data_IF_647559106343
#
_entry.id   IF_647559106343
#
_cell.length_a   1.000
_cell.length_b   1.000
_cell.length_c   1.000
_cell.angle_alpha   90.00
_cell.angle_beta   90.00
_cell.angle_gamma   90.00
#
_symmetry.space_group_name_H-M   'P 1'
#
loop_
_entity.id
_entity.type
_entity.pdbx_description
1 polymer ?
#
# COMPACT_ATOMS: atom_id res chain seq x y z
N UNK A 1 29.76 -43.54 29.88
CA UNK A 1 30.96 -43.54 29.48
C UNK A 1 31.06 -42.41 28.44
N UNK A 2 32.00 -42.12 28.18
CA UNK A 2 32.48 -41.01 27.08
C UNK A 2 31.58 -40.46 26.03
N UNK A 3 31.40 -38.94 25.86
CA UNK A 3 32.33 -37.66 25.83
C UNK A 3 32.89 -38.24 23.98
N UNK A 4 32.59 -37.47 22.67
CA UNK A 4 33.44 -36.60 22.72
C UNK A 4 32.99 -35.27 22.12
N UNK A 5 34.20 -34.20 22.30
CA UNK A 5 33.63 -33.09 21.70
C UNK A 5 34.38 -32.60 20.69
N UNK A 6 34.16 -32.19 19.54
CA UNK A 6 34.66 -30.94 18.39
C UNK A 6 34.83 -29.64 18.76
N UNK A 7 35.96 -28.92 18.97
CA UNK A 7 36.01 -27.81 18.49
C UNK A 7 37.60 -27.36 18.32
N UNK A 8 37.45 -26.96 17.18
CA UNK A 8 39.14 -26.17 16.76
C UNK A 8 38.62 -25.71 14.98
N UNK A 9 38.73 -24.20 15.07
CA UNK A 9 39.88 -23.08 15.79
C UNK A 9 39.80 -21.96 14.76
N UNK A 10 39.17 -20.61 15.29
CA UNK A 10 39.57 -19.44 14.76
C UNK A 10 41.32 -19.16 14.75
N UNK A 11 42.08 -18.65 13.61
CA UNK A 11 43.20 -17.66 14.05
C UNK A 11 42.98 -16.27 12.93
N UNK A 12 42.80 -15.27 13.53
CA UNK A 12 44.19 -14.34 13.81
C UNK A 12 45.00 -14.03 12.39
N UNK A 13 45.23 -12.78 11.74
CA UNK A 13 44.97 -11.22 12.09
C UNK A 13 45.93 -10.36 11.25
N UNK A 14 45.39 -9.09 10.98
CA UNK A 14 46.53 -8.52 10.42
C UNK A 14 46.59 -8.02 9.16
N UNK A 15 46.45 -7.17 8.33
CA UNK A 15 47.64 -5.89 8.59
C UNK A 15 47.23 -4.88 7.40
N UNK A 16 47.61 -3.46 8.01
CA UNK A 16 46.84 -2.13 7.28
C UNK A 16 47.39 -1.98 5.54
N UNK A 17 46.69 -0.63 5.06
CA UNK A 17 47.00 0.27 5.40
C UNK A 17 46.25 1.70 4.96
N UNK A 18 46.07 2.94 5.95
CA UNK A 18 45.38 3.80 5.03
C UNK A 18 47.10 4.44 4.72
N UNK A 19 46.63 5.58 3.71
CA UNK A 19 47.76 6.95 3.68
C UNK A 19 46.79 7.76 3.83
N UNK A 20 46.49 8.76 4.33
CA UNK A 20 46.86 10.14 4.86
C UNK A 20 48.01 10.66 4.15
N UNK A 21 48.17 11.59 2.98
CA UNK A 21 48.80 12.46 2.84
C UNK A 21 48.40 13.85 2.28
N UNK A 22 48.56 15.14 3.09
CA UNK A 22 49.05 16.20 3.23
C UNK A 22 49.34 17.34 2.07
N UNK A 23 49.00 18.24 2.25
CA UNK A 23 49.46 19.57 1.97
C UNK A 23 49.42 20.25 0.41
N UNK A 24 49.11 20.90 0.48
CA UNK A 24 48.74 22.17 -0.75
C UNK A 24 50.09 22.80 -1.55
N UNK A 25 50.19 24.23 -2.31
CA UNK A 25 49.51 24.78 -3.43
C UNK A 25 50.60 25.23 -4.43
N UNK A 26 50.45 24.88 -5.81
CA UNK A 26 51.09 25.59 -6.90
C UNK A 26 50.43 26.41 -7.83
N UNK A 27 50.56 27.43 -7.80
CA UNK A 27 50.63 28.88 -8.42
C UNK A 27 50.58 28.92 -9.87
N UNK A 28 50.15 28.91 -10.89
CA UNK A 28 50.08 29.65 -11.89
C UNK A 28 49.26 30.79 -12.83
N UNK A 29 49.94 31.94 -12.20
CA UNK A 29 49.41 32.84 -12.87
C UNK A 29 50.06 33.49 -14.25
N UNK A 30 49.35 33.63 -14.98
CA UNK A 30 49.15 34.08 -16.45
C UNK A 30 48.66 35.47 -16.46
N UNK A 31 49.50 36.57 -16.29
CA UNK A 31 49.12 37.71 -16.16
C UNK A 31 49.40 38.43 -17.54
N UNK A 32 48.21 38.95 -17.81
CA UNK A 32 48.27 40.07 -19.24
C UNK A 32 47.51 41.11 -19.07
N UNK A 33 48.38 42.38 -18.74
CA UNK A 33 48.21 43.17 -18.59
C UNK A 33 47.35 44.26 -19.57
N UNK A 34 45.97 44.47 -19.17
CA UNK A 34 45.64 46.06 -19.61
C UNK A 34 45.38 46.31 -20.79
N UNK A 35 44.11 47.00 -21.26
CA UNK A 35 44.22 48.74 -21.51
C UNK A 35 42.09 49.03 -21.00
N UNK A 36 41.94 49.58 -20.30
CA UNK A 36 40.83 50.94 -21.06
C UNK A 36 40.34 50.72 -21.63
N UNK A 37 38.67 51.10 -21.54
CA UNK A 37 38.48 52.44 -21.10
C UNK A 37 36.98 52.41 -21.03
N UNK A 38 36.11 52.84 -19.75
CA UNK A 38 34.76 53.42 -20.39
C UNK A 38 33.49 52.30 -20.23
N UNK A 39 32.71 52.71 -19.34
CA UNK A 39 31.55 52.82 -18.82
C UNK A 39 30.53 53.04 -20.09
N UNK A 40 29.37 52.48 -19.83
CA UNK A 40 27.90 52.69 -19.73
C UNK A 40 27.15 52.22 -18.53
N UNK A 41 27.04 53.23 -17.63
CA UNK A 41 25.86 53.29 -16.69
C UNK A 41 24.62 53.63 -17.18
N UNK A 42 23.53 52.60 -17.62
CA UNK A 42 22.27 53.23 -18.12
C UNK A 42 21.14 52.98 -16.64
N UNK A 43 20.87 53.88 -16.74
CA UNK A 43 20.12 53.99 -15.37
C UNK A 43 18.40 53.11 -16.49
N UNK A 44 18.67 51.69 -15.53
CA UNK A 44 16.97 50.86 -14.92
C UNK A 44 16.46 51.58 -13.96
N UNK A 45 15.64 52.65 -14.73
CA UNK A 45 14.50 52.84 -14.28
C UNK A 45 12.86 52.76 -14.58
N UNK A 46 12.73 51.81 -13.41
CA UNK A 46 11.44 52.13 -13.32
C UNK A 46 10.87 49.97 -13.68
N UNK A 47 10.75 49.41 -13.13
CA UNK A 47 10.18 48.37 -13.22
C UNK A 47 8.84 48.18 -11.96
N UNK A 48 7.66 48.73 -12.52
CA UNK A 48 6.87 48.78 -11.69
C UNK A 48 6.46 47.36 -10.69
N UNK A 49 6.97 47.43 -9.44
CA UNK A 49 6.27 46.53 -8.42
C UNK A 49 5.12 46.23 -8.64
N UNK A 50 4.59 45.08 -10.10
CA UNK A 50 3.48 44.21 -9.78
C UNK A 50 3.58 43.71 -8.99
N UNK A 51 3.11 44.24 -7.45
CA UNK A 51 2.49 43.40 -6.48
C UNK A 51 0.89 42.70 -7.11
N UNK A 52 1.34 41.73 -7.87
CA UNK A 52 0.22 40.58 -7.91
C UNK A 52 0.36 40.03 -6.60
N UNK A 53 -1.65 40.76 -6.18
CA UNK A 53 -2.76 40.27 -6.65
C UNK A 53 -2.73 38.83 -6.07
N UNK A 54 -2.97 38.65 -5.34
CA UNK A 54 -3.66 37.41 -4.93
C UNK A 54 -4.27 36.36 -5.98
N UNK A 55 -3.74 36.06 -6.54
CA UNK A 55 -3.77 34.63 -7.88
C UNK A 55 -3.24 33.87 -7.23
N UNK A 56 -4.26 32.93 -6.85
CA UNK A 56 -4.57 31.30 -6.61
C UNK A 56 -4.65 30.49 -7.87
N UNK A 57 -2.95 30.98 -8.32
CA UNK A 57 -2.81 30.78 -9.48
C UNK A 57 -1.52 29.43 -10.04
N UNK A 58 -1.90 28.47 -8.97
CA UNK A 58 -1.11 27.30 -9.28
C UNK A 58 -1.81 26.29 -8.18
N UNK A 59 -2.60 25.56 -8.87
CA UNK A 59 -3.15 24.19 -8.12
C UNK A 59 -2.93 23.86 -6.45
N UNK A 60 -3.33 24.54 -5.98
CA UNK A 60 -3.96 24.14 -4.78
C UNK A 60 -4.04 22.77 -4.73
N UNK A 61 -3.14 21.45 -4.05
CA UNK A 61 -3.10 19.85 -4.38
C UNK A 61 -4.78 20.23 -3.17
N UNK A 62 -5.73 20.00 -4.12
CA UNK A 62 -7.13 19.68 -3.44
C UNK A 62 -6.99 18.46 -2.56
N UNK A 63 -6.51 18.57 -1.41
CA UNK A 63 -6.79 17.06 -0.58
C UNK A 63 -7.80 16.52 -0.89
N UNK A 64 -7.53 15.35 -1.19
CA UNK A 64 -8.40 14.18 -1.21
C UNK A 64 -9.49 14.41 -0.03
N UNK A 65 -10.56 14.22 -0.19
CA UNK A 65 -11.35 14.11 1.27
C UNK A 65 -11.52 12.96 1.57
N UNK A 66 -11.44 12.52 2.72
CA UNK A 66 -10.72 11.33 3.49
C UNK A 66 -12.11 10.95 5.20
N UNK A 67 -12.50 9.79 5.10
CA UNK A 67 -13.01 9.25 6.45
C UNK A 67 -12.04 8.08 6.59
N UNK A 68 -12.49 8.57 8.32
CA UNK A 68 -11.65 7.19 9.14
C UNK A 68 -12.94 6.15 9.79
N UNK A 69 -12.69 5.19 9.14
CA UNK A 69 -13.43 3.79 9.22
C UNK A 69 -12.87 2.54 9.93
N UNK A 70 -13.55 2.25 10.93
CA UNK A 70 -12.99 0.97 11.47
C UNK A 70 -13.59 -0.46 10.43
N UNK A 71 -12.12 -1.14 9.88
CA UNK A 71 -12.39 -1.75 8.33
C UNK A 71 -12.55 -3.53 8.94
N UNK A 72 -13.70 -4.12 8.50
CA UNK A 72 -13.90 -5.34 8.77
C UNK A 72 -13.81 -6.17 7.13
N UNK A 73 -12.55 -7.20 7.27
CA UNK A 73 -12.90 -8.05 6.21
C UNK A 73 -12.98 -8.96 6.04
N UNK A 74 -13.84 -9.54 5.12
CA UNK A 74 -14.47 -11.11 4.71
C UNK A 74 -14.43 -11.55 3.19
N UNK A 75 -13.46 -12.20 3.27
CA UNK A 75 -12.66 -13.11 2.36
C UNK A 75 -13.70 -14.52 1.69
N UNK A 76 -14.07 -14.49 1.10
CA UNK A 76 -15.11 -15.42 0.27
C UNK A 76 -14.08 -16.60 -0.59
N UNK A 77 -13.08 -16.43 -0.51
CA UNK A 77 -12.27 -17.70 -1.21
C UNK A 77 -12.60 -19.19 -0.26
N UNK A 78 -12.61 -20.23 -1.33
CA UNK A 78 -12.78 -21.37 -0.19
C UNK A 78 -11.65 -22.51 -0.82
N UNK A 79 -11.78 -22.37 -2.46
CA UNK A 79 -10.53 -23.50 -3.07
C UNK A 79 -10.48 -23.05 -4.84
N UNK A 80 -8.82 -23.28 -5.07
CA UNK A 80 -8.18 -22.94 -6.51
C UNK A 80 -7.98 -23.91 -6.82
N UNK A 81 -8.64 -25.23 -7.85
CA UNK A 81 -7.52 -25.91 -8.25
C UNK A 81 -7.40 -26.96 -6.89
N UNK A 82 -8.11 -27.67 -6.25
CA UNK A 82 -8.68 -28.13 -5.06
C UNK A 82 -7.70 -27.34 -4.04
N UNK A 83 -7.30 -26.81 -4.00
CA UNK A 83 -6.32 -26.05 -2.88
C UNK A 83 -6.85 -24.96 -2.16
N UNK A 84 -7.22 -25.07 -0.33
CA UNK A 84 -7.29 -23.85 0.71
C UNK A 84 -6.58 -22.82 0.09
N UNK A 85 -7.37 -22.03 -0.32
CA UNK A 85 -7.28 -20.19 -0.84
C UNK A 85 -6.89 -19.55 0.22
N UNK A 86 -5.96 -18.74 0.70
CA UNK A 86 -6.12 -17.44 2.00
C UNK A 86 -5.98 -16.61 0.92
N UNK A 87 -6.71 -15.35 1.34
CA UNK A 87 -6.51 -13.70 1.40
C UNK A 87 -5.01 -13.40 2.21
N UNK A 88 -3.86 -12.51 2.11
CA UNK A 88 -3.13 -12.19 2.88
C UNK A 88 -3.22 -10.81 2.25
N UNK A 89 -2.90 -10.01 2.78
CA UNK A 89 -2.54 -8.34 2.32
C UNK A 89 -3.57 -8.18 2.23
N UNK A 90 -3.87 -7.26 2.05
CA UNK A 90 -5.67 -6.55 1.49
C UNK A 90 -5.46 -4.75 1.19
N UNK A 91 -4.90 -4.65 0.37
CA UNK A 91 -4.49 -3.03 0.20
C UNK A 91 -5.85 -2.36 -0.68
N UNK A 92 -5.78 -1.00 0.15
CA UNK A 92 -6.91 0.18 -0.75
C UNK A 92 -5.88 1.25 -0.84
N UNK A 93 -6.29 1.63 -2.08
CA UNK A 93 -5.46 2.60 -3.50
C UNK A 93 -4.30 2.56 -2.36
N UNK A 94 -3.36 1.31 -2.56
CA UNK A 94 -1.76 1.22 -2.21
C UNK A 94 -1.50 0.97 -0.68
N UNK A 95 -2.57 1.51 -0.09
CA UNK A 95 -2.69 1.54 1.59
C UNK A 95 -2.76 -0.16 1.99
N UNK A 96 -2.17 -0.39 3.24
CA UNK A 96 -2.64 -1.93 4.00
C UNK A 96 -3.94 -1.59 4.56
N UNK A 97 -4.79 -2.56 4.47
CA UNK A 97 -5.85 -2.44 5.15
C UNK A 97 -6.37 -3.53 6.12
N UNK A 98 -5.45 -4.63 6.13
CA UNK A 98 -5.39 -5.87 7.00
C UNK A 98 -5.76 -7.14 6.51
N UNK A 99 -5.73 -8.50 6.53
CA UNK A 99 -5.72 -9.79 6.20
C UNK A 99 -6.63 -10.02 6.02
N UNK A 100 -7.26 -10.53 4.99
CA UNK A 100 -8.10 -11.55 4.45
C UNK A 100 -9.14 -12.21 5.78
N UNK A 101 -10.01 -12.23 6.06
CA UNK A 101 -10.49 -12.68 7.18
C UNK A 101 -12.17 -13.29 7.27
N UNK A 102 -12.89 -13.89 8.36
CA UNK A 102 -14.49 -14.01 7.74
C UNK A 102 -15.18 -13.02 8.77
N UNK A 103 -14.63 -11.88 8.81
CA UNK A 103 -15.48 -10.87 9.50
C UNK A 103 -15.08 -10.72 10.85
N UNK A 104 -14.39 -11.27 11.33
CA UNK A 104 -14.22 -11.11 12.97
C UNK A 104 -12.97 -10.36 13.63
N UNK A 105 -12.14 -9.83 12.11
CA UNK A 105 -10.93 -9.14 13.16
C UNK A 105 -11.55 -7.69 12.64
N UNK A 106 -10.97 -6.50 12.86
CA UNK A 106 -11.11 -5.05 13.05
C UNK A 106 -10.11 -4.24 12.92
N UNK A 107 -9.25 -3.27 11.81
CA UNK A 107 -8.65 -2.65 11.52
C UNK A 107 -8.92 -1.51 11.94
N UNK A 108 -9.16 -0.96 12.98
CA UNK A 108 -9.07 0.46 14.09
C UNK A 108 -8.99 1.55 13.01
N UNK A 109 -9.56 2.93 12.93
CA UNK A 109 -9.25 4.57 12.43
C UNK A 109 -8.73 4.23 10.76
N UNK A 110 -8.85 2.93 10.06
CA UNK A 110 -8.36 3.34 8.48
C UNK A 110 -8.85 4.48 7.58
N UNK A 111 -8.03 5.11 7.38
CA UNK A 111 -8.23 6.15 6.37
C UNK A 111 -8.57 5.67 4.94
N UNK A 112 -9.73 6.16 4.06
CA UNK A 112 -10.20 6.20 3.09
C UNK A 112 -10.20 7.47 2.41
N UNK A 113 -9.65 7.18 1.30
CA UNK A 113 -10.14 8.67 0.32
C UNK A 113 -11.52 8.34 -0.20
N UNK A 114 -12.18 9.35 -0.43
CA UNK A 114 -13.51 9.00 -1.39
C UNK A 114 -13.15 9.34 -2.27
N UNK A 115 -14.27 9.04 -3.73
CA UNK A 115 -13.64 8.61 -4.99
C UNK A 115 -13.42 7.37 -5.56
N UNK A 116 -13.00 6.74 -6.52
CA UNK A 116 -12.80 5.51 -7.40
C UNK A 116 -11.29 4.70 -6.34
N UNK A 117 -12.22 3.58 -6.02
CA UNK A 117 -10.87 2.40 -5.01
C UNK A 117 -9.84 1.53 -6.02
N UNK A 118 -9.12 1.34 -5.60
CA UNK A 118 -8.45 0.08 -6.51
C UNK A 118 -7.85 -0.25 -5.18
N UNK A 119 -8.56 -2.28 -5.09
CA UNK A 119 -8.80 -3.08 -4.29
C UNK A 119 -7.46 -3.71 -4.44
N UNK A 120 -6.53 -4.13 -3.76
CA UNK A 120 -5.79 -5.30 -4.96
C UNK A 120 -5.56 -6.33 -3.51
N UNK A 121 -5.54 -7.84 -3.00
CA UNK A 121 -5.24 -8.51 -2.40
C UNK A 121 -4.11 -9.93 -2.79
N UNK A 122 -3.36 -10.62 -1.77
CA UNK A 122 -2.58 -11.33 -2.17
C UNK A 122 -3.14 -12.80 -1.74
N UNK A 123 -3.08 -13.32 -2.72
CA UNK A 123 -3.82 -14.82 -2.79
C UNK A 123 -2.20 -15.74 -2.51
N UNK A 124 -2.45 -16.59 -1.11
CA UNK A 124 -1.91 -17.21 -0.31
C UNK A 124 -2.70 -19.07 -0.23
N UNK A 125 -1.37 -20.09 0.12
CA UNK A 125 -1.73 -21.63 0.18
C UNK A 125 -0.67 -22.45 0.63
N UNK A 126 -0.80 -23.94 0.53
CA UNK A 126 0.43 -24.45 0.12
C UNK A 126 1.80 -24.34 -1.25
N UNK A 127 2.82 -24.89 -0.98
CA UNK A 127 3.76 -24.84 -1.72
C UNK A 127 3.07 -25.68 -3.30
N UNK A 128 3.28 -25.06 -4.02
CA UNK A 128 2.95 -25.42 -5.12
C UNK A 128 1.24 -25.28 -5.80
N UNK A 129 0.70 -24.65 -4.97
CA UNK A 129 -0.61 -24.34 -5.43
C UNK A 129 -0.54 -23.24 -6.38
N UNK A 130 -1.61 -23.56 -7.90
CA UNK A 130 -1.62 -22.58 -8.76
C UNK A 130 -2.39 -21.00 -7.71
N UNK A 131 -1.23 -20.34 -8.37
CA UNK A 131 -1.47 -18.65 -8.42
C UNK A 131 -1.09 -17.96 -6.51
N UNK A 132 -0.46 -19.13 -5.86
CA UNK A 132 0.21 -18.88 -4.38
C UNK A 132 0.82 -17.79 -4.50
N UNK A 133 0.82 -16.95 -3.63
CA UNK A 133 1.55 -15.37 -3.99
C UNK A 133 1.02 -14.77 -4.85
N UNK A 134 0.30 -14.45 -5.43
CA UNK A 134 -0.29 -13.54 -7.04
C UNK A 134 -0.60 -12.55 -6.20
N UNK A 135 -0.12 -11.39 -6.99
CA UNK A 135 -1.51 -9.91 -6.33
C UNK A 135 -2.65 -9.76 -7.13
N UNK A 136 -4.11 -9.98 -6.73
CA UNK A 136 -5.39 -9.78 -7.85
C UNK A 136 -5.27 -8.43 -7.14
N UNK A 137 -6.34 -7.66 -8.31
CA UNK A 137 -6.78 -6.29 -8.26
C UNK A 137 -8.09 -6.65 -8.54
N UNK A 138 -8.99 -6.03 -7.87
CA UNK A 138 -10.59 -6.05 -8.02
C UNK A 138 -10.84 -5.23 -9.61
N UNK A 139 -11.67 -6.32 -9.91
CA UNK A 139 -12.07 -6.18 -11.78
C UNK A 139 -13.09 -5.24 -11.73
N UNK A 140 -13.98 -4.98 -10.16
CA UNK A 140 -15.17 -4.13 -10.67
C UNK A 140 -14.79 -3.20 -10.26
N UNK A 141 -15.19 -1.12 -10.76
CA UNK A 141 -15.03 -0.40 -10.48
C UNK A 141 -15.47 0.03 -9.29
N UNK A 142 -15.07 0.24 -7.95
CA UNK A 142 -15.62 0.47 -6.81
C UNK A 142 -14.99 1.98 -6.38
N UNK A 143 -16.46 2.42 -5.72
CA UNK A 143 -16.39 4.02 -6.06
C UNK A 143 -16.98 4.47 -4.38
N UNK A 144 -15.89 4.80 -3.62
CA UNK A 144 -16.41 5.09 -2.33
C UNK A 144 -16.92 6.51 -2.73
N UNK A 145 -18.02 6.67 -2.38
CA UNK A 145 -19.08 8.11 -2.40
C UNK A 145 -19.86 8.39 -0.92
N UNK A 146 -19.88 10.02 -0.52
CA UNK A 146 -20.24 10.21 0.59
C UNK A 146 -21.56 10.28 0.80
N UNK A 147 -22.37 10.49 -0.12
CA UNK A 147 -23.86 9.50 -0.32
C UNK A 147 -24.03 8.70 0.12
N UNK A 148 -23.40 7.43 -0.37
CA UNK A 148 -23.36 5.87 0.20
C UNK A 148 -23.01 5.70 1.70
N UNK A 149 -22.31 6.70 2.08
CA UNK A 149 -21.81 6.34 3.90
C UNK A 149 -22.73 6.92 4.56
N UNK A 150 -23.81 6.44 5.14
CA UNK A 150 -24.81 6.85 6.43
C UNK A 150 -24.07 7.85 7.28
N UNK A 151 -24.52 8.90 7.59
CA UNK A 151 -24.37 9.27 8.81
C UNK A 151 -24.25 8.95 10.27
N UNK A 152 -23.02 8.81 10.56
CA UNK A 152 -22.46 8.01 12.20
C UNK A 152 -21.84 6.75 11.71
N UNK A 153 -21.92 6.53 10.41
CA UNK A 153 -21.27 5.36 10.50
C UNK A 153 -19.45 4.97 10.83
N UNK A 154 -19.23 4.44 11.52
CA UNK A 154 -18.19 3.83 12.15
C UNK A 154 -17.43 2.61 11.71
N UNK A 155 -18.11 1.61 10.91
CA UNK A 155 -17.91 0.73 10.04
C UNK A 155 -17.88 1.03 8.66
N UNK A 156 -16.72 0.03 7.70
CA UNK A 156 -16.84 -0.32 6.48
C UNK A 156 -16.64 -2.22 6.16
N UNK A 157 -17.66 -2.56 6.03
CA UNK A 157 -17.07 -4.26 5.62
C UNK A 157 -16.53 -4.26 3.98
N UNK A 158 -15.89 -4.99 4.03
CA UNK A 158 -14.64 -5.10 2.67
C UNK A 158 -15.01 -6.77 2.46
N UNK A 159 -15.28 -6.79 1.17
CA UNK A 159 -16.28 -8.14 0.86
C UNK A 159 -15.44 -8.47 -0.11
N UNK A 160 -14.64 -9.38 -0.47
CA UNK A 160 -13.59 -10.37 -1.53
C UNK A 160 -13.92 -11.04 -1.89
N UNK A 161 -14.12 -11.73 -3.09
CA UNK A 161 -14.83 -12.27 -3.88
C UNK A 161 -13.94 -13.69 -4.72
N UNK A 162 -14.20 -15.02 -5.29
CA UNK A 162 -13.42 -15.52 -5.84
C UNK A 162 -13.54 -15.17 -7.53
N UNK A 163 -14.74 -14.61 -7.79
CA UNK A 163 -14.71 -14.21 -9.04
C UNK A 163 -13.67 -12.66 -9.68
N UNK A 164 -12.96 -12.21 -8.54
CA UNK A 164 -11.61 -11.36 -8.40
C UNK A 164 -12.39 -10.24 -8.29
N UNK A 165 -13.79 -10.07 -8.14
CA UNK A 165 -14.96 -8.53 -7.57
C UNK A 165 -14.57 -8.40 -5.88
N UNK A 166 -15.04 -7.36 -5.48
CA UNK A 166 -14.86 -6.86 -3.98
C UNK A 166 -16.53 -6.00 -3.96
N UNK A 167 -16.67 -5.78 -2.59
CA UNK A 167 -18.15 -4.95 -2.10
C UNK A 167 -17.65 -3.91 -1.15
N UNK A 168 -18.29 -2.97 -1.37
CA UNK A 168 -18.60 -2.35 0.53
C UNK A 168 -19.88 -2.62 1.03
N UNK A 169 -19.82 -2.68 2.34
CA UNK A 169 -21.21 -2.18 2.74
C UNK A 169 -21.19 -1.10 4.42
N UNK A 170 -21.88 -0.82 4.87
CA UNK A 170 -21.23 0.50 6.24
C UNK A 170 -22.58 -0.24 7.31
N UNK A 171 -21.75 0.31 8.51
CA UNK A 171 -22.30 -0.07 9.38
C UNK A 171 -22.18 1.27 10.67
N UNK A 172 -23.11 1.47 11.36
CA UNK A 172 -22.85 2.67 12.97
C UNK A 172 -22.80 2.10 13.91
N UNK A 173 -23.20 0.51 14.49
CA UNK A 173 -23.12 0.23 16.08
C UNK A 173 -22.00 -0.76 16.18
N UNK A 174 -22.33 -1.91 15.04
CA UNK A 174 -21.72 -2.99 14.90
C UNK A 174 -20.94 -3.17 13.79
N UNK A 175 -19.93 -4.46 13.45
CA UNK A 175 -19.60 -5.10 12.49
C UNK A 175 -21.01 -5.19 11.57
N UNK A 176 -20.25 -4.71 9.97
CA UNK A 176 -21.08 -4.59 9.16
C UNK A 176 -21.28 -6.45 8.41
N UNK A 177 -22.76 -6.46 8.12
CA UNK A 177 -23.63 -7.49 8.39
C UNK A 177 -22.64 -8.14 6.80
N UNK A 178 -22.54 -9.47 6.79
CA UNK A 178 -22.41 -10.40 5.33
C UNK A 178 -23.09 -9.51 4.17
N UNK A 179 -22.80 -9.82 3.08
CA UNK A 179 -23.18 -9.06 1.74
C UNK A 179 -24.47 -10.57 1.70
N UNK A 180 -25.78 -9.97 0.47
CA UNK A 180 -26.58 -11.16 0.04
C UNK A 180 -25.19 -12.30 -1.07
N UNK A 181 -24.11 -11.73 -1.85
CA UNK A 181 -23.41 -12.47 -2.29
C UNK A 181 -22.44 -13.24 -1.53
N UNK A 182 -22.16 -12.85 -0.23
CA UNK A 182 -21.47 -13.88 0.62
C UNK A 182 -22.19 -14.80 1.19
N UNK A 183 -23.58 -14.69 1.89
CA UNK A 183 -24.47 -15.48 2.12
C UNK A 183 -24.66 -17.01 0.94
N UNK A 184 -24.71 -16.28 -0.38
CA UNK A 184 -25.20 -17.26 -1.46
C UNK A 184 -24.18 -18.02 -1.38
N UNK A 185 -22.68 -17.31 -1.50
CA UNK A 185 -21.35 -18.25 -1.74
C UNK A 185 -21.11 -19.01 -0.58
N UNK A 186 -21.36 -19.24 0.85
CA UNK A 186 -21.45 -20.02 2.15
C UNK A 186 -22.28 -21.10 1.86
N UNK A 187 -23.41 -20.47 1.54
CA UNK A 187 -24.48 -21.62 1.22
C UNK A 187 -23.95 -22.50 0.74
N UNK A 188 -23.77 -22.20 -0.62
CA UNK A 188 -23.02 -23.07 -1.93
C UNK A 188 -21.64 -24.27 -1.43
N UNK A 189 -20.68 -23.35 -0.53
CA UNK A 189 -19.81 -24.28 0.40
C UNK A 189 -20.47 -25.64 0.76
N UNK A 190 -21.49 -24.59 1.89
CA UNK A 190 -22.09 -25.66 2.74
C UNK A 190 -22.65 -26.77 2.12
N UNK A 191 -23.45 -26.16 0.83
CA UNK A 191 -23.81 -27.79 0.20
C UNK A 191 -23.16 -28.99 -0.16
N UNK A 192 -22.10 -28.30 -0.85
CA UNK A 192 -21.04 -29.03 -1.80
C UNK A 192 -20.04 -29.56 -0.84
N UNK A 193 -19.38 -29.27 0.59
CA UNK A 193 -19.47 -30.10 1.36
C UNK A 193 -20.38 -31.68 2.05
N UNK A 194 -21.16 -31.52 1.91
CA UNK A 194 -22.13 -31.99 2.35
C UNK A 194 -22.30 -32.92 1.20
N UNK A 195 -22.35 -32.85 0.00
CA UNK A 195 -22.88 -33.78 -0.98
C UNK A 195 -21.24 -34.36 -1.30
N UNK A 196 -20.10 -34.14 -0.83
CA UNK A 196 -18.60 -35.20 -0.71
C UNK A 196 -18.74 -35.89 0.15
N UNK A 197 -19.81 -35.07 1.24
CA UNK A 197 -19.46 -36.48 2.64
C UNK A 197 -20.19 -37.39 2.02
N UNK A 198 -21.50 -37.36 1.53
CA UNK A 198 -22.50 -38.17 1.28
C UNK A 198 -21.88 -39.09 0.53
N UNK A 199 -21.13 -38.98 -1.18
CA UNK A 199 -20.81 -39.12 -1.78
C UNK A 199 -19.43 -40.27 -1.64
N UNK A 200 -18.97 -40.35 -0.49
CA UNK A 200 -18.04 -41.15 0.23
C UNK A 200 -18.32 -42.27 0.76
N UNK A 201 -19.60 -42.46 1.38
CA UNK A 201 -20.34 -43.22 2.22
C UNK A 201 -21.13 -44.14 1.15
#
# INVERSE_FOLDING_TARGET
MQRSKGRVSNPLACDGSIPNDSVSPTNHAKTHRRKNLQRLAALALGLPLSACGQHDLLGGLMQSETIHLNAVLFSSYDHIDNFNVVIFDVFINGVWVGDGGSGTGVIVGAKFTFGPQIITWRLGGPEGMPRNGDTVTAKNHLVLRREDVPPGTNYIGIHIYPDETAEFNFSTDSYPPETPKDQELQKSRYNRRRSLHNAGN
#
